data_IF_407992701881
#
_entry.id   IF_407992701881
#
_cell.length_a   1.000
_cell.length_b   1.000
_cell.length_c   1.000
_cell.angle_alpha   90.00
_cell.angle_beta   90.00
_cell.angle_gamma   90.00
#
_symmetry.space_group_name_H-M   'P 1'
#
loop_
_entity.id
_entity.type
_entity.pdbx_description
1 polymer ?
#
# COMPACT_ATOMS: atom_id res chain seq x y z
N UNK A 1 3.35 29.07 -5.54
CA UNK A 1 3.33 28.80 -5.65
C UNK A 1 3.46 27.99 -6.06
N UNK A 2 3.06 27.79 -5.85
CA UNK A 2 3.19 27.52 -6.23
C UNK A 2 3.19 26.42 -6.76
N UNK A 3 3.60 26.48 -7.89
CA UNK A 3 3.88 25.91 -8.40
C UNK A 3 4.96 24.69 -8.26
N UNK A 4 5.56 25.18 -7.95
CA UNK A 4 5.66 24.20 -7.38
C UNK A 4 5.30 23.25 -7.42
N UNK A 5 3.92 23.24 -7.15
CA UNK A 5 2.99 22.40 -6.99
C UNK A 5 3.11 21.70 -8.07
N UNK A 6 3.43 21.52 -9.23
CA UNK A 6 3.58 20.68 -9.43
C UNK A 6 4.44 19.64 -10.11
N UNK A 7 5.40 20.38 -9.66
CA UNK A 7 6.93 19.32 -9.89
C UNK A 7 6.67 18.25 -8.26
N UNK A 8 5.89 19.01 -7.88
CA UNK A 8 5.54 18.18 -6.02
C UNK A 8 4.69 16.96 -6.66
N UNK A 9 3.86 17.53 -7.36
CA UNK A 9 2.55 16.31 -7.52
C UNK A 9 3.09 15.35 -8.29
N UNK A 10 3.89 15.79 -9.70
CA UNK A 10 4.95 14.38 -10.02
C UNK A 10 5.77 14.00 -9.20
N UNK A 11 6.69 14.07 -8.28
CA UNK A 11 7.13 13.34 -6.81
C UNK A 11 6.42 12.89 -6.41
N UNK A 12 5.00 12.99 -6.02
CA UNK A 12 4.51 12.54 -4.90
C UNK A 12 3.80 11.35 -5.70
N UNK A 13 3.87 11.43 -6.66
CA UNK A 13 3.41 9.60 -7.41
C UNK A 13 4.23 8.73 -7.02
N UNK A 14 5.63 8.95 -7.04
CA UNK A 14 6.28 8.02 -6.13
C UNK A 14 6.19 7.76 -4.92
N UNK A 15 5.75 8.67 -4.07
CA UNK A 15 5.93 8.59 -2.66
C UNK A 15 4.39 7.74 -2.03
N UNK A 16 3.22 7.95 -2.98
CA UNK A 16 2.26 7.31 -2.71
C UNK A 16 2.24 5.75 -2.87
N UNK A 17 3.29 5.17 -2.73
CA UNK A 17 3.16 3.89 -3.33
C UNK A 17 3.61 3.74 -2.19
N UNK A 18 3.29 2.10 -1.20
CA UNK A 18 3.44 1.38 -0.33
C UNK A 18 3.84 -0.15 -0.06
N UNK A 19 4.86 -0.43 0.29
CA UNK A 19 5.40 -2.05 0.28
C UNK A 19 4.54 -2.57 1.48
N UNK A 20 3.74 -3.71 1.48
CA UNK A 20 3.26 -4.37 2.58
C UNK A 20 3.78 -5.87 2.90
N UNK A 21 4.25 -5.76 3.57
CA UNK A 21 5.05 -7.21 3.93
C UNK A 21 4.39 -7.97 4.74
N UNK A 22 4.99 -9.06 5.32
CA UNK A 22 3.93 -9.93 6.29
C UNK A 22 2.57 -10.10 6.18
N UNK A 23 2.47 -10.25 5.13
CA UNK A 23 0.92 -11.02 4.38
C UNK A 23 0.64 -11.67 5.16
N UNK A 24 -0.85 -12.70 5.45
CA UNK A 24 -1.30 -13.79 5.54
C UNK A 24 -1.74 -14.63 4.46
N UNK A 25 -0.92 -15.39 3.64
CA UNK A 25 -1.36 -15.84 2.73
C UNK A 25 -2.71 -16.05 1.93
N UNK A 26 -3.66 -15.64 3.17
CA UNK A 26 -4.91 -15.77 2.90
C UNK A 26 -5.63 -14.43 2.83
N UNK A 27 -4.69 -13.39 2.30
CA UNK A 27 -5.25 -11.87 2.09
C UNK A 27 -5.23 -11.96 0.68
N UNK A 28 -6.10 -11.85 -0.30
CA UNK A 28 -6.06 -11.49 -1.37
C UNK A 28 -6.17 -10.07 -1.68
N UNK A 29 -6.20 -9.79 -2.94
CA UNK A 29 -5.58 -8.49 -3.22
C UNK A 29 -6.59 -7.42 -3.11
N UNK A 30 -7.99 -8.08 -3.16
CA UNK A 30 -9.55 -7.53 -3.04
C UNK A 30 -9.11 -6.90 -1.33
N UNK A 31 -8.73 -7.92 -0.64
CA UNK A 31 -8.97 -7.74 1.04
C UNK A 31 -7.96 -6.47 1.36
N UNK A 32 -6.88 -6.73 0.87
CA UNK A 32 -5.60 -5.75 0.91
C UNK A 32 -6.22 -4.20 0.59
N UNK A 33 -7.00 -4.31 -0.34
CA UNK A 33 -7.12 -2.89 -0.63
C UNK A 33 -8.66 -2.59 -0.04
N UNK A 34 -9.47 -3.70 0.60
CA UNK A 34 -10.55 -2.70 1.25
C UNK A 34 -9.93 -2.49 2.74
N UNK A 35 -9.15 -3.20 3.60
CA UNK A 35 -7.83 -3.01 4.79
C UNK A 35 -8.07 -1.52 4.36
N UNK A 36 -6.86 -1.30 3.11
CA UNK A 36 -6.10 0.24 3.48
C UNK A 36 -7.19 1.34 3.26
N UNK A 37 -8.65 0.85 1.90
CA UNK A 37 -9.19 1.75 1.97
C UNK A 37 -9.80 2.76 3.02
N UNK A 38 -9.78 2.40 4.36
CA UNK A 38 -10.41 3.51 5.46
C UNK A 38 -9.35 4.36 5.36
N UNK A 39 -8.15 4.19 5.16
CA UNK A 39 -7.21 5.67 5.22
C UNK A 39 -7.30 6.82 4.14
N UNK A 40 -7.96 6.06 2.74
CA UNK A 40 -7.92 6.86 1.54
C UNK A 40 -8.22 6.16 0.77
N UNK A 41 -8.32 7.07 -0.60
CA UNK A 41 -8.78 6.47 -1.76
C UNK A 41 -7.03 5.45 -2.44
N UNK A 42 -7.91 3.94 -2.45
CA UNK A 42 -6.39 3.15 -3.16
C UNK A 42 -6.76 3.16 -4.70
N UNK A 43 -5.56 3.40 -5.31
CA UNK A 43 -5.76 3.81 -6.83
C UNK A 43 -5.37 2.42 -7.16
N UNK A 44 -4.57 1.31 -6.49
CA UNK A 44 -4.38 -0.22 -6.80
C UNK A 44 -3.87 -0.63 -5.82
N UNK A 45 -3.87 -2.23 -5.62
CA UNK A 45 -3.32 -2.76 -5.29
C UNK A 45 -3.27 -4.15 -5.76
N UNK A 46 -1.75 -4.69 -5.52
CA UNK A 46 -1.22 -6.04 -6.28
C UNK A 46 -0.53 -6.82 -4.74
N UNK A 47 -1.13 -7.87 -4.59
CA UNK A 47 -0.44 -9.22 -4.05
C UNK A 47 0.16 -10.18 -4.64
N UNK A 48 1.58 -10.13 -4.12
CA UNK A 48 2.70 -10.86 -5.44
C UNK A 48 2.25 -12.25 -4.96
N UNK A 49 2.01 -13.25 -6.22
CA UNK A 49 1.92 -14.94 -5.56
C UNK A 49 2.90 -15.76 -6.71
N UNK A 50 2.86 -16.55 -5.40
CA UNK A 50 3.66 -17.32 -6.80
C UNK A 50 3.18 -18.03 -7.54
N UNK A 51 3.94 -18.27 -9.08
CA UNK A 51 3.50 -18.51 -10.26
C UNK A 51 3.37 -20.26 -10.53
N UNK A 52 3.82 -20.39 -9.44
CA UNK A 52 4.09 -22.33 -9.87
C UNK A 52 2.87 -22.70 -8.70
N UNK A 53 2.66 -22.25 -7.87
CA UNK A 53 1.49 -23.04 -6.54
C UNK A 53 0.94 -21.87 -6.64
N UNK A 54 0.61 -20.56 -7.06
CA UNK A 54 -0.41 -19.43 -6.95
C UNK A 54 -0.81 -19.64 -5.24
N UNK A 55 0.26 -19.66 -4.47
CA UNK A 55 0.22 -18.98 -3.02
C UNK A 55 0.71 -17.81 -2.65
N UNK A 56 0.41 -16.96 -1.97
CA UNK A 56 0.69 -15.45 -1.65
C UNK A 56 2.16 -15.32 -1.22
N UNK A 57 2.79 -14.96 -1.64
CA UNK A 57 4.16 -15.27 -1.44
C UNK A 57 4.83 -14.26 -0.03
N UNK A 58 3.75 -13.28 0.37
CA UNK A 58 3.39 -12.99 1.84
C UNK A 58 3.41 -11.46 1.73
N UNK A 59 3.39 -11.10 0.26
CA UNK A 59 3.73 -9.12 0.55
C UNK A 59 2.78 -8.79 -0.80
N UNK A 60 2.85 -7.11 -0.95
CA UNK A 60 2.32 -6.79 -1.96
C UNK A 60 2.46 -4.81 -1.60
N UNK A 61 1.94 -4.86 -2.88
CA UNK A 61 2.07 -2.89 -2.59
C UNK A 61 0.39 -2.50 -2.93
N UNK A 62 0.50 -1.10 -2.59
CA UNK A 62 -0.51 -0.06 -2.45
C UNK A 62 -0.27 1.07 -2.98
N UNK A 63 -0.56 1.64 -4.31
CA UNK A 63 -0.83 2.75 -4.43
C UNK A 63 -1.68 3.66 -4.07
N UNK A 64 -1.67 4.59 -3.32
CA UNK A 64 -2.76 5.77 -2.86
C UNK A 64 -2.82 6.73 -4.01
N UNK A 65 -4.02 7.05 -4.11
CA UNK A 65 -4.99 8.07 -5.29
C UNK A 65 -4.04 9.72 -4.13
N UNK A 66 -4.16 9.90 -3.04
CA UNK A 66 -3.77 10.80 -2.51
C UNK A 66 -2.92 10.63 -1.80
N UNK A 67 -1.82 12.06 -1.61
CA UNK A 67 -0.78 11.78 -0.31
C UNK A 67 -1.27 11.71 0.96
N UNK A 68 -2.70 12.15 1.45
CA UNK A 68 -2.98 12.19 2.35
C UNK A 68 -3.50 10.61 3.21
N UNK A 69 -3.77 9.63 2.24
CA UNK A 69 -4.12 8.45 2.75
C UNK A 69 -3.12 7.87 2.88
N UNK A 70 -1.74 7.87 2.08
CA UNK A 70 -0.59 7.68 1.96
C UNK A 70 -0.07 7.87 3.44
N UNK A 71 0.04 9.28 3.72
CA UNK A 71 0.58 9.86 4.97
C UNK A 71 -0.36 8.91 6.21
N UNK A 72 -1.39 8.64 6.10
CA UNK A 72 -2.52 8.35 7.12
C UNK A 72 -2.20 6.39 6.89
N UNK A 73 -2.12 6.40 6.63
CA UNK A 73 -1.83 5.25 6.37
C UNK A 73 -0.11 4.25 7.01
N UNK A 74 0.71 5.04 6.75
CA UNK A 74 2.55 5.11 7.48
C UNK A 74 2.26 5.89 9.01
N UNK A 75 1.47 6.98 9.15
CA UNK A 75 1.34 7.17 10.60
C UNK A 75 1.33 6.21 11.54
N UNK A 76 0.12 4.77 11.06
CA UNK A 76 -0.72 4.46 12.07
C UNK A 76 0.75 3.51 11.74
N UNK A 77 1.40 2.91 13.07
CA UNK A 77 2.40 1.86 13.34
C UNK A 77 1.91 0.80 13.36
N UNK A 78 1.23 0.39 13.81
CA UNK A 78 0.63 -0.97 14.00
C UNK A 78 -0.95 -1.17 13.09
N UNK A 79 -0.15 -1.64 12.06
CA UNK A 79 -1.54 -2.71 11.03
C UNK A 79 -2.15 -4.21 11.40
N UNK A 80 -3.04 -4.47 11.61
CA UNK A 80 -3.26 -6.00 11.81
C UNK A 80 -4.17 -6.32 11.10
N UNK A 81 -4.24 -7.63 10.08
CA UNK A 81 -4.87 -8.07 9.30
C UNK A 81 -4.80 -9.68 9.53
N UNK A 82 -5.75 -10.29 9.99
CA UNK A 82 -6.32 -11.61 10.02
C UNK A 82 -4.94 -12.23 11.65
N UNK A 83 -4.96 -11.35 12.26
CA UNK A 83 -4.32 -11.90 13.34
C UNK A 83 -2.34 -11.35 13.30
N UNK A 84 -1.90 -10.58 12.18
CA UNK A 84 -0.60 -10.70 11.79
C UNK A 84 -0.42 -8.75 11.95
N UNK A 85 0.68 -8.98 12.07
CA UNK A 85 1.32 -7.45 11.96
C UNK A 85 1.85 -7.08 11.00
N UNK A 86 1.14 -6.21 9.73
CA UNK A 86 1.68 -6.00 8.64
C UNK A 86 2.97 -5.17 8.48
N UNK A 87 4.02 -5.31 7.98
CA UNK A 87 5.24 -4.35 8.01
C UNK A 87 4.96 -3.28 6.94
N UNK A 88 5.19 -1.81 7.19
CA UNK A 88 4.96 -1.49 6.08
C UNK A 88 6.05 -0.63 5.83
N UNK A 89 6.18 -0.15 4.60
CA UNK A 89 7.27 0.47 3.89
C UNK A 89 7.28 1.01 2.76
N UNK A 90 7.52 2.53 2.47
CA UNK A 90 7.23 3.48 1.58
C UNK A 90 8.12 3.10 0.49
N UNK A 91 7.36 3.18 -1.00
CA UNK A 91 8.22 2.44 -1.84
C UNK A 91 8.17 3.59 -2.86
N UNK A 92 9.49 3.92 -3.15
CA UNK A 92 9.86 4.65 -4.11
C UNK A 92 9.54 3.88 -6.09
N UNK A 93 9.26 4.75 -7.01
CA UNK A 93 9.40 3.72 -7.78
C UNK A 93 10.49 4.61 -9.11
#
# INVERSE_FOLDING_TARGET
MSSTTAAASTIARGVQKLFVGNLPWTVSTKELKTYFSKYGHVQSTNVIYDKTTGISRGYGFIVFSTREGFTSATNNRLHVLEGRVLDLQPASS
#
